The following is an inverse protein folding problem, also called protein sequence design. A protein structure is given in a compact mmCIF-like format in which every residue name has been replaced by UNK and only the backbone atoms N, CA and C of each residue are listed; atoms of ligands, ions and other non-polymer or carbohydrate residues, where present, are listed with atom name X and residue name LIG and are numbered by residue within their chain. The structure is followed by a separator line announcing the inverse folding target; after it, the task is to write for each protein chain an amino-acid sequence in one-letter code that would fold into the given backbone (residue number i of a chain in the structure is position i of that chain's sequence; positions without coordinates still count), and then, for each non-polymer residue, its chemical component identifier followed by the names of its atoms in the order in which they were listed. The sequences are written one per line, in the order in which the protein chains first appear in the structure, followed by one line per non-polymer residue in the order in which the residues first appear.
data_IF_459773024626
#
_entry.id   IF_459773024626
#
_cell.length_a   1.000
_cell.length_b   1.000
_cell.length_c   1.000
_cell.angle_alpha   90.00
_cell.angle_beta   90.00
_cell.angle_gamma   90.00
#
_symmetry.space_group_name_H-M   'P 1'
#
loop_
_entity.id
_entity.type
_entity.pdbx_description
1 polymer ?
#
# COMPACT_ATOMS: atom_id res chain seq x y z
N UNK A 1 8.81 47.35 -37.89
CA UNK A 1 8.94 46.34 -36.48
C UNK A 1 8.06 44.97 -36.28
N UNK A 2 8.46 44.09 -36.39
CA UNK A 2 7.82 42.72 -35.96
C UNK A 2 7.33 42.65 -34.43
N UNK A 3 6.51 42.29 -34.47
CA UNK A 3 5.73 42.18 -32.69
C UNK A 3 6.67 41.12 -31.86
N UNK A 4 6.75 41.22 -30.71
CA UNK A 4 7.93 40.67 -29.81
C UNK A 4 7.22 39.44 -29.89
N UNK A 5 8.07 37.92 -30.19
CA UNK A 5 7.47 37.07 -29.51
C UNK A 5 7.14 36.94 -28.81
N UNK A 6 6.19 36.27 -28.15
CA UNK A 6 5.90 35.67 -26.80
C UNK A 6 6.51 34.36 -26.42
N UNK A 7 7.11 34.36 -25.31
CA UNK A 7 7.94 32.97 -24.73
C UNK A 7 6.68 32.13 -24.73
N UNK A 8 7.01 30.83 -25.79
CA UNK A 8 5.62 30.12 -25.39
C UNK A 8 5.91 29.45 -23.89
N UNK A 9 5.30 29.40 -23.02
CA UNK A 9 5.35 28.41 -21.76
C UNK A 9 5.69 27.26 -22.19
N UNK A 10 6.86 26.59 -21.88
CA UNK A 10 6.68 24.80 -22.37
C UNK A 10 5.83 24.49 -20.70
N UNK A 11 5.11 23.59 -21.42
CA UNK A 11 4.33 22.81 -20.40
C UNK A 11 5.12 21.79 -19.17
N UNK A 12 4.80 21.99 -18.09
CA UNK A 12 5.53 20.95 -17.45
C UNK A 12 5.80 20.01 -16.97
N UNK A 13 6.77 19.54 -17.72
CA UNK A 13 7.18 17.75 -17.93
C UNK A 13 6.71 17.93 -16.84
N UNK A 14 5.63 16.41 -16.47
CA UNK A 14 5.35 15.30 -15.79
C UNK A 14 6.35 14.37 -15.96
N UNK A 15 7.15 14.64 -14.50
CA UNK A 15 8.56 13.86 -15.12
C UNK A 15 7.60 11.95 -13.94
N UNK A 16 6.90 11.65 -15.44
CA UNK A 16 6.41 10.15 -14.38
C UNK A 16 8.54 9.09 -14.68
N UNK A 17 8.06 8.73 -12.92
CA UNK A 17 9.76 7.75 -12.80
C UNK A 17 9.45 6.71 -13.82
N UNK A 18 10.27 6.71 -14.81
CA UNK A 18 10.21 5.37 -15.64
C UNK A 18 10.70 3.99 -14.56
N UNK A 19 9.68 3.10 -14.02
CA UNK A 19 10.28 2.17 -13.30
C UNK A 19 10.90 1.22 -14.66
N UNK A 20 12.16 1.09 -14.56
CA UNK A 20 12.52 0.32 -15.19
C UNK A 20 12.44 -1.56 -14.94
N UNK A 21 11.60 -1.98 -16.11
CA UNK A 21 11.21 -2.76 -15.57
C UNK A 21 12.89 -4.11 -15.66
N UNK A 22 12.39 -4.59 -14.31
CA UNK A 22 13.51 -5.98 -14.09
C UNK A 22 14.65 -5.99 -12.70
N UNK A 23 15.21 -4.50 -12.61
CA UNK A 23 15.87 -4.42 -11.09
C UNK A 23 14.92 -4.19 -10.03
N UNK A 24 14.68 -2.78 -10.55
CA UNK A 24 13.43 -2.34 -8.98
C UNK A 24 11.73 -3.45 -9.02
N UNK A 25 11.63 -4.04 -9.95
CA UNK A 25 10.48 -4.86 -9.86
C UNK A 25 10.38 -6.18 -8.85
N UNK A 26 12.32 -6.28 -8.74
CA UNK A 26 12.74 -7.24 -7.80
C UNK A 26 13.09 -6.92 -6.65
N UNK A 27 12.65 -6.18 -5.83
CA UNK A 27 13.05 -5.06 -4.52
C UNK A 27 11.38 -5.58 -4.18
N UNK A 28 11.80 -6.87 -3.05
CA UNK A 28 10.59 -7.27 -2.05
C UNK A 28 10.46 -5.81 -1.37
N UNK A 29 8.85 -5.98 -1.32
CA UNK A 29 8.19 -4.64 -0.58
C UNK A 29 7.62 -5.95 0.46
N UNK A 30 8.21 -5.54 1.64
CA UNK A 30 7.84 -5.71 3.17
C UNK A 30 7.12 -4.57 3.81
N UNK A 31 5.64 -5.14 3.65
CA UNK A 31 4.79 -4.31 4.00
C UNK A 31 4.18 -4.63 5.82
N UNK A 32 3.78 -3.87 6.74
CA UNK A 32 2.75 -3.85 8.02
C UNK A 32 1.54 -2.84 7.46
N UNK A 33 0.80 -3.37 8.48
CA UNK A 33 -0.74 -2.83 8.02
C UNK A 33 -0.87 -2.09 9.44
N UNK A 34 -1.67 -0.77 9.38
CA UNK A 34 -2.16 -0.46 10.53
C UNK A 34 -3.09 -0.40 10.24
N UNK A 35 -4.37 -0.72 11.53
CA UNK A 35 -5.59 -1.17 10.90
C UNK A 35 -6.02 -2.49 10.79
N UNK A 36 -6.17 -3.44 11.44
CA UNK A 36 -7.00 -4.46 10.98
C UNK A 36 -8.46 -4.93 11.43
N UNK A 37 -9.07 -4.16 10.83
CA UNK A 37 -10.79 -4.07 10.27
C UNK A 37 -10.67 -4.81 8.85
N UNK A 38 -12.14 -4.76 8.91
CA UNK A 38 -12.30 -5.13 7.44
C UNK A 38 -11.40 -4.75 5.86
N UNK A 39 -11.38 -3.94 6.00
CA UNK A 39 -10.36 -3.66 4.96
C UNK A 39 -9.23 -3.96 4.90
N UNK A 40 -8.11 -4.11 6.25
CA UNK A 40 -7.12 -5.42 6.44
C UNK A 40 -7.68 -6.72 5.48
N UNK A 41 -8.57 -7.12 6.51
CA UNK A 41 -8.68 -8.64 5.88
C UNK A 41 -9.25 -8.49 4.67
N UNK A 42 -9.89 -8.03 4.19
CA UNK A 42 -10.46 -8.12 2.02
C UNK A 42 -8.67 -7.48 1.53
N UNK A 43 -8.15 -6.72 2.18
CA UNK A 43 -6.80 -6.46 1.34
C UNK A 43 -5.95 -7.80 1.23
N UNK A 44 -5.59 -8.65 2.44
CA UNK A 44 -4.87 -9.74 3.01
C UNK A 44 -5.74 -10.94 2.01
N UNK A 45 -6.87 -10.90 1.63
CA UNK A 45 -7.32 -11.92 0.87
C UNK A 45 -7.02 -11.76 -0.69
N UNK A 46 -7.46 -10.68 -1.17
CA UNK A 46 -6.46 -10.09 -2.67
C UNK A 46 -5.40 -10.53 -2.53
N UNK A 47 -4.39 -9.86 -1.55
CA UNK A 47 -3.33 -10.30 -1.77
C UNK A 47 -2.47 -12.12 -2.11
N UNK A 48 -3.51 -12.46 -1.27
CA UNK A 48 -3.20 -13.93 -1.41
C UNK A 48 -3.46 -14.64 -2.81
N UNK A 49 -4.28 -13.85 -3.55
CA UNK A 49 -4.42 -14.76 -4.85
C UNK A 49 -3.40 -14.25 -6.11
N UNK A 50 -3.22 -15.47 -6.51
CA UNK A 50 -2.39 -15.70 -7.52
C UNK A 50 -2.13 -15.16 -8.48
N UNK A 51 -2.51 -14.06 -9.19
CA UNK A 51 -2.42 -13.40 -9.84
C UNK A 51 -1.59 -12.37 -9.71
N UNK A 52 -1.41 -12.27 -7.95
CA UNK A 52 -0.75 -11.05 -7.40
C UNK A 52 0.28 -11.70 -7.01
N UNK A 53 1.28 -12.74 -7.20
CA UNK A 53 2.37 -13.04 -6.82
C UNK A 53 3.47 -12.67 -7.25
N UNK A 54 3.05 -11.74 -8.20
CA UNK A 54 4.10 -10.70 -9.43
C UNK A 54 4.55 -9.66 -8.58
N UNK A 55 3.76 -9.35 -7.81
CA UNK A 55 3.69 -8.03 -6.78
C UNK A 55 5.10 -8.07 -6.37
N UNK A 56 5.59 -9.16 -6.06
CA UNK A 56 7.01 -9.50 -5.00
C UNK A 56 6.67 -8.53 -3.30
N UNK A 57 5.69 -8.21 -2.90
CA UNK A 57 5.13 -7.99 -1.59
C UNK A 57 4.55 -8.96 -0.68
N UNK A 58 5.27 -8.66 0.64
CA UNK A 58 4.92 -9.71 1.49
C UNK A 58 4.42 -8.66 3.33
N UNK A 59 3.07 -9.63 3.17
CA UNK A 59 2.42 -8.74 4.26
C UNK A 59 3.39 -9.37 5.51
N UNK A 60 3.85 -8.88 6.48
CA UNK A 60 4.97 -8.87 7.71
C UNK A 60 4.62 -8.42 9.15
N UNK A 61 3.21 -7.85 9.07
CA UNK A 61 3.07 -7.32 10.68
C UNK A 61 1.45 -6.90 10.15
N UNK A 62 0.57 -6.84 11.13
CA UNK A 62 -0.87 -6.49 11.38
C UNK A 62 -0.67 -5.69 12.79
N UNK A 63 -1.20 -4.78 13.02
CA UNK A 63 -1.45 -3.96 14.37
C UNK A 63 -3.07 -3.32 13.94
N UNK A 64 -3.51 -3.77 15.51
CA UNK A 64 -4.85 -3.05 15.65
C UNK A 64 -4.75 -3.18 17.16
N UNK A 65 -5.40 -2.33 18.02
CA UNK A 65 -5.67 -2.41 19.61
C UNK A 65 -6.69 -3.39 19.91
N UNK A 66 -7.66 -3.48 18.85
CA UNK A 66 -8.55 -4.50 18.90
C UNK A 66 -8.59 -6.21 18.91
N UNK A 67 -8.30 -7.09 19.73
CA UNK A 67 -7.50 -8.26 19.12
C UNK A 67 -8.63 -8.96 18.69
N UNK A 68 -10.06 -8.68 18.57
CA UNK A 68 -11.06 -9.54 17.39
C UNK A 68 -11.30 -8.24 16.23
N UNK A 69 -10.61 -7.64 16.04
CA UNK A 69 -10.26 -6.91 14.48
C UNK A 69 -10.69 -8.55 13.64
N UNK A 70 -11.51 -8.30 12.43
CA UNK A 70 -11.25 -9.07 11.51
C UNK A 70 -10.15 -9.51 10.76
N UNK A 71 -9.12 -8.41 10.56
CA UNK A 71 -7.89 -8.36 9.80
C UNK A 71 -6.79 -8.81 10.68
N UNK A 72 -7.47 -8.55 12.03
CA UNK A 72 -5.84 -8.84 12.76
C UNK A 72 -5.93 -10.63 12.80
N UNK A 73 -7.04 -11.03 13.46
CA UNK A 73 -7.29 -12.24 13.30
C UNK A 73 -7.13 -13.26 11.87
N UNK A 74 -7.29 -12.79 11.18
CA UNK A 74 -7.24 -13.48 9.95
C UNK A 74 -6.09 -13.62 9.81
N UNK A 75 -4.27 -12.57 9.99
CA UNK A 75 -3.88 -12.01 9.56
C UNK A 75 -3.03 -13.23 11.23
N UNK A 76 -3.55 -13.68 11.89
CA UNK A 76 -2.70 -14.49 12.69
C UNK A 76 -2.80 -15.57 12.24
N UNK A 77 -4.02 -16.13 11.99
CA UNK A 77 -4.42 -17.22 11.30
C UNK A 77 -3.34 -17.78 9.89
N UNK A 78 -3.14 -16.89 9.19
CA UNK A 78 -2.26 -16.81 8.24
C UNK A 78 -0.28 -16.60 8.74
N UNK A 79 -0.53 -16.67 9.57
CA UNK A 79 1.16 -16.88 10.58
C UNK A 79 1.63 -15.80 10.61
N UNK A 80 0.96 -14.51 10.33
CA UNK A 80 1.41 -12.99 9.89
C UNK A 80 1.49 -12.21 11.67
N UNK A 81 2.65 -11.91 11.94
CA UNK A 81 3.01 -11.34 13.10
C UNK A 81 2.04 -10.33 13.33
N UNK A 82 0.97 -9.97 14.42
CA UNK A 82 0.26 -9.27 15.44
C UNK A 82 0.48 -8.95 16.75
N UNK A 83 -0.26 -6.92 16.59
CA UNK A 83 0.72 -6.88 17.87
C UNK A 83 -0.87 -5.63 17.97
N UNK A 84 -1.00 -5.26 19.38
CA UNK A 84 -1.86 -4.66 19.70
C UNK A 84 -1.12 -2.72 19.37
N UNK A 85 0.10 -2.72 19.13
CA UNK A 85 0.92 -1.47 19.59
C UNK A 85 1.79 -1.09 18.21
N UNK A 86 1.63 -0.10 17.33
CA UNK A 86 1.40 -0.31 15.66
C UNK A 86 3.54 0.27 15.57
N UNK A 87 3.87 0.86 16.89
CA UNK A 87 5.60 0.90 17.24
C UNK A 87 6.46 -0.09 17.13
N UNK A 88 5.78 -1.54 17.56
CA UNK A 88 6.22 -3.06 17.10
C UNK A 88 6.26 -3.14 16.36
N UNK A 89 5.55 -2.76 14.95
CA UNK A 89 5.86 -3.14 13.56
C UNK A 89 7.35 -2.66 13.03
N UNK A 90 7.94 -1.47 13.69
CA UNK A 90 9.11 -0.92 13.42
C UNK A 90 10.56 -1.86 13.41
N UNK A 91 10.18 -2.47 14.76
CA UNK A 91 10.90 -3.67 14.75
C UNK A 91 10.79 -4.75 13.85
N UNK A 92 10.34 -4.83 12.82
CA UNK A 92 10.33 -6.31 12.10
C UNK A 92 11.64 -5.67 10.70
N UNK A 93 12.27 -6.73 11.08
CA UNK A 93 13.62 -6.91 10.00
C UNK A 93 13.14 -6.34 8.47
N UNK A 94 14.14 -5.74 7.88
CA UNK A 94 13.77 -5.47 6.94
C UNK A 94 11.77 -4.75 6.02
N UNK A 95 11.22 -4.45 7.29
CA UNK A 95 9.81 -3.72 6.84
C UNK A 95 10.57 -2.26 5.84
N UNK A 96 9.95 -2.02 4.92
CA UNK A 96 9.86 -1.19 4.02
C UNK A 96 8.85 -0.21 3.66
N UNK A 97 7.93 -1.14 3.96
CA UNK A 97 6.35 0.25 3.88
C UNK A 97 5.50 -0.38 4.95
N UNK A 98 4.52 1.13 5.05
CA UNK A 98 3.62 1.12 5.91
C UNK A 98 2.35 1.46 5.13
N UNK A 99 1.25 0.76 5.38
CA UNK A 99 0.04 0.79 4.95
C UNK A 99 -0.86 0.90 6.04
N UNK A 100 -1.28 2.58 5.79
CA UNK A 100 -2.08 2.79 7.32
C UNK A 100 -3.12 2.64 6.51
N UNK A 101 -4.45 1.52 7.24
CA UNK A 101 -5.76 1.60 7.02
C UNK A 101 -7.26 1.82 7.83
N UNK A 102 -6.70 2.97 9.03
CA UNK A 102 -7.23 3.08 9.69
C UNK A 102 -8.51 4.16 9.25
N UNK A 103 -8.36 4.90 8.62
CA UNK A 103 -8.75 6.04 8.13
C UNK A 103 -8.87 7.12 9.61
N UNK A 104 -8.29 7.08 10.59
CA UNK A 104 -8.43 7.88 11.58
C UNK A 104 -7.27 8.55 11.98
N UNK A 105 -7.50 10.34 11.76
CA UNK A 105 -6.73 11.29 11.61
C UNK A 105 -5.63 11.42 12.94
N UNK A 106 -5.88 11.16 14.09
CA UNK A 106 -4.73 11.20 14.98
C UNK A 106 -4.09 10.10 15.00
N UNK A 107 -4.35 8.81 14.13
CA UNK A 107 -3.58 7.64 14.22
C UNK A 107 -2.74 7.92 13.10
N UNK A 108 -3.19 8.30 11.65
CA UNK A 108 -2.34 9.01 10.69
C UNK A 108 -1.45 10.00 10.81
N UNK A 109 -1.80 10.94 12.10
CA UNK A 109 -0.68 11.66 12.13
C UNK A 109 0.57 10.78 13.08
N UNK A 110 0.08 10.34 13.75
CA UNK A 110 1.51 9.75 14.38
C UNK A 110 2.40 8.65 13.97
N UNK A 111 1.54 8.04 12.77
CA UNK A 111 2.25 7.19 11.99
C UNK A 111 3.48 8.04 11.15
N UNK A 112 2.63 8.93 10.54
CA UNK A 112 3.61 9.67 9.71
C UNK A 112 5.07 10.58 10.80
N UNK A 113 4.36 10.80 12.14
CA UNK A 113 5.46 11.17 12.82
C UNK A 113 6.38 10.39 13.12
N UNK A 114 6.32 9.38 13.71
CA UNK A 114 6.89 7.90 14.36
C UNK A 114 7.71 7.17 12.94
N UNK A 115 6.71 7.12 11.90
CA UNK A 115 7.66 6.16 10.81
C UNK A 115 9.08 6.81 10.82
N UNK A 116 9.98 6.08 10.48
CA UNK A 116 11.67 6.05 10.35
C UNK A 116 11.28 6.56 8.82
N UNK A 117 12.00 7.34 8.10
CA UNK A 117 12.53 7.87 7.00
C UNK A 117 12.74 7.02 5.86
N UNK A 118 13.23 5.77 5.97
CA UNK A 118 13.86 4.43 5.14
C UNK A 118 12.49 3.67 5.40
N UNK A 119 11.47 3.58 5.81
CA UNK A 119 10.01 3.47 5.30
C UNK A 119 9.08 3.78 4.87
N UNK A 120 8.57 3.55 3.76
CA UNK A 120 7.66 4.52 3.00
C UNK A 120 6.00 3.75 3.81
N UNK A 121 5.26 5.39 3.26
CA UNK A 121 3.73 5.22 3.89
C UNK A 121 2.82 5.07 2.84
N UNK A 122 2.02 4.37 2.67
CA UNK A 122 0.58 4.63 2.06
C UNK A 122 -0.40 4.78 3.25
N UNK A 123 -0.78 5.88 2.94
CA UNK A 123 -1.90 6.16 4.11
C UNK A 123 -3.72 5.85 3.39
N UNK A 124 -4.77 5.81 4.28
CA UNK A 124 -5.88 5.54 3.92
C UNK A 124 -6.05 6.17 2.71
N UNK A 125 -6.17 6.94 2.11
CA UNK A 125 -6.49 7.42 0.69
C UNK A 125 -5.44 6.97 -0.51
N UNK A 126 -4.44 6.96 -0.13
CA UNK A 126 -3.47 6.19 -1.23
C UNK A 126 -3.82 4.71 -1.23
N UNK A 127 -4.58 3.93 -0.31
CA UNK A 127 -4.84 2.37 -0.21
C UNK A 127 -6.18 2.47 -1.19
N UNK A 128 -6.88 3.35 -0.52
CA UNK A 128 -8.30 3.30 -1.47
C UNK A 128 -8.08 3.34 -2.68
N UNK A 129 -7.10 4.46 -2.93
CA UNK A 129 -6.92 4.46 -4.54
C UNK A 129 -6.38 3.05 -5.41
N UNK A 130 -5.37 2.68 -4.45
CA UNK A 130 -5.09 1.28 -5.08
C UNK A 130 -5.39 0.10 -5.26
N UNK A 131 -6.70 -0.09 -3.84
CA UNK A 131 -7.68 -1.28 -4.06
C UNK A 131 -8.61 -0.64 -5.40
N UNK A 132 -9.30 0.72 -5.31
CA UNK A 132 -10.17 1.37 -6.44
C UNK A 132 -9.74 0.42 -7.91
N UNK A 133 -8.24 0.33 -8.15
CA UNK A 133 -7.51 0.15 -9.55
C UNK A 133 -7.40 -1.53 -9.82
N UNK A 134 -6.97 -2.54 -8.26
CA UNK A 134 -7.25 -3.50 -8.15
C UNK A 134 -8.43 -3.80 -8.50
N UNK A 135 -9.50 -3.54 -8.27
CA UNK A 135 -10.98 -4.06 -8.61
C UNK A 135 -11.09 -3.65 -9.81
N UNK A 136 -10.64 -2.43 -10.20
CA UNK A 136 -11.17 -2.68 -11.68
C UNK A 136 -10.32 -3.41 -12.79
N UNK A 137 -9.09 -3.62 -12.16
CA UNK A 137 -8.63 -5.06 -12.87
C UNK A 137 -9.05 -6.40 -12.71
N UNK A 138 -9.34 -6.71 -11.76
CA UNK A 138 -10.19 -7.63 -11.71
C UNK A 138 -11.43 -7.70 -12.43
N UNK A 139 -12.14 -6.85 -12.38
CA UNK A 139 -13.55 -6.59 -13.20
C UNK A 139 -13.53 -7.03 -14.39
N UNK A 140 -12.34 -6.45 -14.97
CA UNK A 140 -12.26 -6.35 -16.43
C UNK A 140 -11.61 -8.14 -16.87
N UNK A 141 -11.09 -8.83 -16.21
CA UNK A 141 -10.72 -10.25 -16.42
C UNK A 141 -11.55 -10.80 -16.06
N UNK A 142 -13.14 -10.75 -15.32
CA UNK A 142 -14.15 -11.57 -15.47
C UNK A 142 -14.68 -11.54 -16.76
N UNK A 143 -15.13 -10.06 -17.27
CA UNK A 143 -15.61 -9.72 -18.18
C UNK A 143 -14.91 -10.50 -19.27
N UNK A 144 -13.75 -10.69 -19.51
CA UNK A 144 -12.74 -11.19 -20.92
C UNK A 144 -13.21 -12.29 -20.55
N UNK A 145 -13.15 -13.57 -19.52
CA UNK A 145 -13.43 -14.71 -19.16
C UNK A 145 -15.13 -15.05 -19.71
N UNK A 146 -15.61 -14.27 -19.81
CA UNK A 146 -17.09 -14.68 -20.02
C UNK A 146 -17.27 -14.08 -21.16
N UNK A 147 -16.67 -13.32 -22.40
CA UNK A 147 -16.38 -13.50 -23.77
C UNK A 147 -15.88 -14.68 -24.69
#
# INVERSE_FOLDING_TARGET
MPPPTTPRRRKPRVLVPRLRRGAQARLPLRAAIIGGGLACRDLLAILGQERLRSLNLAVVGVADPDPQAPGLVRARELGIFTTPDFTRLYQIAGLNLIIELTGHPGVRDRVLKQTPRNISIIDYRGARLLWDLVEVELDKSLVERRA
#
